data_IF_502493128339
#
_entry.id   IF_502493128339
#
_cell.length_a   1.000
_cell.length_b   1.000
_cell.length_c   1.000
_cell.angle_alpha   90.00
_cell.angle_beta   90.00
_cell.angle_gamma   90.00
#
_symmetry.space_group_name_H-M   'P 1'
#
loop_
_entity.id
_entity.type
_entity.pdbx_description
1 polymer ?
#
# COMPACT_ATOMS: atom_id res chain seq x y z
N UNK A 1 -5.60 -3.75 -14.45
CA UNK A 1 -4.93 -2.90 -13.54
C UNK A 1 -5.12 -1.35 -13.48
N UNK A 2 -5.38 -1.28 -11.96
CA UNK A 2 -5.73 0.24 -11.97
C UNK A 2 -4.89 1.54 -12.70
N UNK A 3 -4.89 2.63 -12.73
CA UNK A 3 -4.24 3.65 -12.63
C UNK A 3 -3.70 4.04 -11.24
N UNK A 4 -2.12 4.68 -11.44
CA UNK A 4 -1.79 4.83 -9.64
C UNK A 4 -2.61 6.54 -9.57
N UNK A 5 -3.32 6.42 -8.36
CA UNK A 5 -3.93 8.27 -8.50
C UNK A 5 -2.69 8.94 -7.73
N UNK A 6 -3.30 10.24 -8.23
CA UNK A 6 -2.02 11.20 -7.61
C UNK A 6 -2.31 11.78 -6.64
N UNK A 7 -3.22 11.88 -5.73
CA UNK A 7 -4.24 12.56 -4.75
C UNK A 7 -3.78 11.16 -3.69
N UNK A 8 -2.88 11.54 -2.69
CA UNK A 8 -2.57 10.62 -0.81
C UNK A 8 -3.31 10.16 -0.42
N UNK A 9 -4.91 10.85 -0.23
CA UNK A 9 -5.86 9.89 0.64
C UNK A 9 -6.20 9.05 -0.44
N UNK A 10 -6.52 9.03 -1.41
CA UNK A 10 -6.86 8.13 -2.67
C UNK A 10 -5.45 6.46 -2.19
N UNK A 11 -4.74 7.05 -2.76
CA UNK A 11 -3.63 6.08 -2.40
C UNK A 11 -3.67 5.59 -1.04
N UNK A 12 -4.12 5.99 0.01
CA UNK A 12 -3.95 5.83 0.89
C UNK A 12 -5.42 4.30 1.05
N UNK A 13 -6.02 5.24 0.99
CA UNK A 13 -7.26 5.16 0.98
C UNK A 13 -7.60 3.33 0.36
N UNK A 14 -7.08 3.05 -1.27
CA UNK A 14 -6.64 2.38 -2.17
C UNK A 14 -5.71 1.14 -1.11
N UNK A 15 -4.70 1.31 -0.38
CA UNK A 15 -4.13 0.71 -0.21
C UNK A 15 -4.09 -0.28 1.19
N UNK A 16 -5.14 0.65 2.22
CA UNK A 16 -5.53 0.31 3.08
C UNK A 16 -6.79 -0.73 2.87
N UNK A 17 -7.74 -0.18 2.03
CA UNK A 17 -8.91 -1.19 1.17
C UNK A 17 -8.17 -2.68 1.04
N UNK A 18 -7.10 -2.77 -0.21
CA UNK A 18 -6.12 -3.87 -0.27
C UNK A 18 -5.89 -4.82 0.93
N UNK A 19 -4.89 -3.80 1.90
CA UNK A 19 -4.36 -4.75 3.08
C UNK A 19 -5.35 -5.56 4.13
N UNK A 20 -6.80 -4.49 3.89
CA UNK A 20 -7.86 -5.31 5.12
C UNK A 20 -8.43 -6.50 4.72
N UNK A 21 -8.41 -6.93 3.48
CA UNK A 21 -8.81 -7.87 2.59
C UNK A 21 -7.44 -9.11 2.78
N UNK A 22 -6.50 -8.62 2.84
CA UNK A 22 -5.25 -9.82 3.09
C UNK A 22 -4.43 -8.86 2.91
N UNK A 23 -2.90 -9.43 3.82
CA UNK A 23 -1.38 -9.09 4.08
C UNK A 23 -0.98 -9.12 2.15
N UNK A 24 -0.72 -8.04 1.90
CA UNK A 24 -0.13 -8.24 0.53
C UNK A 24 1.50 -7.48 0.81
N UNK A 25 2.46 -7.78 -0.34
CA UNK A 25 3.95 -7.41 -0.05
C UNK A 25 3.73 -5.92 -1.23
N UNK A 26 4.37 -5.15 -1.09
CA UNK A 26 4.68 -4.09 -1.66
C UNK A 26 4.93 -4.29 -3.12
N UNK A 27 5.29 -5.35 -3.63
CA UNK A 27 5.82 -5.71 -5.09
C UNK A 27 4.05 -6.19 -5.33
N UNK A 28 3.32 -6.99 -4.73
CA UNK A 28 1.76 -7.33 -5.26
C UNK A 28 1.19 -6.05 -5.26
N UNK A 29 1.41 -5.60 -4.57
CA UNK A 29 0.66 -4.20 -4.28
C UNK A 29 0.68 -3.33 -5.76
N UNK A 30 1.95 -3.27 -5.87
CA UNK A 30 2.44 -2.16 -7.35
C UNK A 30 1.98 -2.71 -8.65
N UNK A 31 2.00 -3.98 -8.59
CA UNK A 31 2.13 -4.99 -9.72
C UNK A 31 0.11 -4.80 -9.76
N UNK A 32 -0.54 -4.67 -8.84
CA UNK A 32 -2.04 -4.01 -9.34
C UNK A 32 -2.02 -2.72 -10.44
N UNK A 33 -1.32 -1.91 -9.75
CA UNK A 33 -1.38 -0.76 -10.79
C UNK A 33 -0.56 -0.45 -12.25
N UNK A 34 -0.78 0.15 -12.93
CA UNK A 34 -0.35 0.87 -14.56
C UNK A 34 0.71 0.95 -14.42
N UNK A 35 1.77 0.39 -14.83
CA UNK A 35 3.67 0.87 -14.60
C UNK A 35 4.17 0.37 -13.12
N UNK A 36 3.59 -0.06 -12.64
CA UNK A 36 3.91 -0.44 -11.19
C UNK A 36 4.83 0.41 -10.22
N UNK A 37 4.08 1.25 -9.65
CA UNK A 37 4.46 2.78 -9.04
C UNK A 37 4.89 2.08 -7.76
N UNK A 38 6.25 1.07 -7.60
CA UNK A 38 6.40 0.78 -6.46
C UNK A 38 7.12 1.85 -5.16
N UNK A 39 7.88 2.58 -6.05
CA UNK A 39 8.39 4.09 -5.31
C UNK A 39 7.31 4.58 -4.69
N UNK A 40 5.83 5.00 -5.38
CA UNK A 40 4.71 5.56 -4.65
C UNK A 40 3.78 4.36 -3.46
N UNK A 41 4.16 3.47 -4.23
CA UNK A 41 3.53 2.25 -2.54
C UNK A 41 4.05 2.38 -1.78
N UNK A 42 5.37 2.01 -1.79
CA UNK A 42 6.33 2.16 -0.74
C UNK A 42 6.37 3.19 -0.07
N UNK A 43 6.46 4.54 -0.33
CA UNK A 43 6.10 5.70 0.20
C UNK A 43 4.54 5.71 1.46
N UNK A 44 3.30 5.70 0.69
CA UNK A 44 2.62 5.27 1.23
C UNK A 44 2.45 4.21 2.70
N UNK A 45 3.06 3.16 2.21
CA UNK A 45 3.11 2.31 3.04
C UNK A 45 3.96 2.80 4.48
N UNK A 46 5.18 3.15 4.42
CA UNK A 46 6.06 3.69 4.94
C UNK A 46 5.59 4.86 6.09
N UNK A 47 4.54 5.93 5.02
CA UNK A 47 3.46 6.97 5.72
C UNK A 47 2.68 6.24 6.85
N UNK A 48 2.06 4.88 6.19
CA UNK A 48 0.76 4.19 7.04
C UNK A 48 1.74 3.93 8.45
N UNK A 49 3.20 3.14 8.24
CA UNK A 49 3.69 2.59 9.10
C UNK A 49 4.29 3.13 10.24
N UNK A 50 4.85 4.89 9.61
CA UNK A 50 4.93 5.91 10.71
C UNK A 50 3.86 6.43 11.44
N UNK A 51 2.53 6.28 10.91
CA UNK A 51 1.32 6.53 11.76
C UNK A 51 0.95 5.26 12.91
N UNK A 52 1.40 4.11 12.71
CA UNK A 52 1.01 3.33 13.41
C UNK A 52 -0.32 2.59 12.97
N UNK A 53 -0.75 2.38 11.71
CA UNK A 53 -1.57 2.14 10.67
C UNK A 53 -1.54 0.90 10.38
N UNK A 54 -0.09 0.82 9.72
CA UNK A 54 0.20 -0.41 9.08
C UNK A 54 1.60 -1.01 9.64
N UNK A 55 1.74 -2.11 9.77
CA UNK A 55 3.19 -3.06 10.03
C UNK A 55 3.67 -3.35 8.97
N UNK A 56 4.66 -3.83 8.29
CA UNK A 56 5.65 -4.78 7.65
C UNK A 56 5.51 -5.65 8.77
N UNK A 57 5.49 -7.08 8.05
CA UNK A 57 5.78 -7.81 8.75
C UNK A 57 6.24 -9.08 7.33
N UNK A 58 7.93 -9.17 7.68
CA UNK A 58 8.43 -9.93 6.79
C UNK A 58 8.65 -9.06 5.33
N UNK A 59 7.88 -9.51 4.11
CA UNK A 59 7.37 -9.05 2.87
C UNK A 59 6.72 -8.85 2.89
N UNK A 60 5.43 -8.58 3.90
CA UNK A 60 4.29 -8.32 3.77
C UNK A 60 3.75 -7.55 4.64
N UNK A 61 2.75 -6.23 3.58
CA UNK A 61 2.09 -5.30 5.11
C UNK A 61 0.90 -5.42 5.24
N UNK A 62 0.42 -5.48 6.38
CA UNK A 62 -0.82 -5.52 6.99
C UNK A 62 -1.75 -4.41 8.13
N UNK A 63 -2.13 -4.17 7.51
CA UNK A 63 -3.14 -3.24 8.91
C UNK A 63 -2.62 -3.54 9.87
N UNK A 64 -2.10 -2.24 11.37
CA UNK A 64 -2.49 -2.49 12.54
C UNK A 64 -3.44 -2.25 12.83
N UNK A 65 -4.39 -2.83 13.85
CA UNK A 65 -5.69 -2.94 14.06
C UNK A 65 -5.87 -3.05 15.75
#
# INVERSE_FOLDING_TARGET
KATWPKDLATQVTLLRDMLAQSPHSAESLAAQFKRKPLKGVNEVLSALAALGQAQQDDDHWRLVR
#
